data_IF_270320313056
#
_entry.id   IF_270320313056
#
_cell.length_a   1.000
_cell.length_b   1.000
_cell.length_c   1.000
_cell.angle_alpha   90.00
_cell.angle_beta   90.00
_cell.angle_gamma   90.00
#
_symmetry.space_group_name_H-M   'P 1'
#
loop_
_entity.id
_entity.type
_entity.pdbx_description
1 polymer ?
#
# COMPACT_ATOMS: atom_id res chain seq x y z
N UNK A 1 -3.71 -16.56 -7.43
CA UNK A 1 -3.14 -15.46 -7.00
C UNK A 1 -3.15 -15.64 -5.36
N UNK A 2 -1.71 -15.11 -4.70
CA UNK A 2 -1.81 -14.95 -3.22
C UNK A 2 -2.02 -13.39 -2.70
N UNK A 3 -2.94 -13.33 -1.76
CA UNK A 3 -3.14 -12.37 -1.14
C UNK A 3 -1.94 -11.74 -0.39
N UNK A 4 -2.45 -10.68 -0.18
CA UNK A 4 -1.34 -9.39 0.76
C UNK A 4 -1.38 -10.10 2.39
N UNK A 5 -2.21 -10.58 2.67
CA UNK A 5 -1.72 -11.30 3.93
C UNK A 5 -1.17 -12.30 3.72
N UNK A 6 -1.53 -13.32 2.62
CA UNK A 6 -0.56 -14.62 3.06
C UNK A 6 0.54 -14.45 2.63
N UNK A 7 1.36 -13.27 1.82
CA UNK A 7 2.61 -12.72 0.75
C UNK A 7 2.81 -11.53 0.63
N UNK A 8 3.03 -10.72 1.68
CA UNK A 8 3.06 -8.98 1.18
C UNK A 8 4.04 -8.56 -0.06
N UNK A 9 4.93 -9.76 -0.07
CA UNK A 9 6.06 -9.64 -1.11
C UNK A 9 5.80 -9.96 -2.61
N UNK A 10 4.72 -11.03 -2.77
CA UNK A 10 4.38 -11.39 -3.82
C UNK A 10 3.41 -10.82 -4.95
N UNK A 11 2.25 -9.78 -4.25
CA UNK A 11 1.52 -9.34 -5.38
C UNK A 11 1.92 -8.48 -6.21
N UNK A 12 1.58 -8.36 -7.47
CA UNK A 12 1.99 -7.52 -8.64
C UNK A 12 1.92 -5.95 -8.65
N UNK A 13 0.88 -5.67 -8.15
CA UNK A 13 0.96 -4.33 -7.34
C UNK A 13 1.51 -3.49 -6.64
N UNK A 14 2.40 -3.96 -5.67
CA UNK A 14 2.94 -3.69 -4.70
C UNK A 14 4.51 -3.24 -5.45
N UNK A 15 4.93 -2.46 -4.91
CA UNK A 15 6.27 -1.55 -5.31
C UNK A 15 6.36 -0.81 -3.89
N UNK A 16 8.02 -0.86 -3.63
CA UNK A 16 8.82 -0.40 -2.81
C UNK A 16 8.42 1.20 -3.04
N UNK A 17 8.48 2.32 -1.67
CA UNK A 17 8.35 3.52 -2.11
C UNK A 17 10.30 4.22 -2.37
N UNK A 18 10.31 5.13 -2.61
CA UNK A 18 11.63 5.68 -3.36
C UNK A 18 11.77 6.77 -1.89
N UNK A 19 12.90 6.43 -1.38
CA UNK A 19 13.83 7.41 -0.67
C UNK A 19 13.62 7.19 1.24
N UNK A 20 12.53 5.59 1.02
CA UNK A 20 11.98 5.73 2.69
C UNK A 20 12.35 3.76 2.74
N UNK A 21 13.03 3.53 3.79
CA UNK A 21 13.12 1.92 4.30
C UNK A 21 12.09 1.20 4.84
N UNK A 22 11.67 0.14 4.26
CA UNK A 22 10.15 -0.85 4.46
C UNK A 22 9.11 0.03 4.34
N UNK A 23 9.13 0.92 3.25
CA UNK A 23 7.51 1.71 3.00
C UNK A 23 7.56 1.24 1.91
N UNK A 24 6.28 0.22 1.71
CA UNK A 24 5.72 -0.21 0.24
C UNK A 24 4.13 0.30 0.05
N UNK A 25 3.67 0.33 -1.30
CA UNK A 25 2.49 0.80 -1.99
C UNK A 25 2.12 -0.30 -2.93
N UNK A 26 0.58 -0.25 -1.94
CA UNK A 26 -0.41 -1.20 -2.93
C UNK A 26 -0.88 0.02 -3.95
N UNK A 27 -1.23 -0.78 -5.01
CA UNK A 27 -2.62 0.44 -5.89
C UNK A 27 -3.89 0.01 -5.73
N UNK A 28 -4.62 0.02 -5.35
CA UNK A 28 -6.32 -0.36 -5.80
C UNK A 28 -6.81 0.46 -6.41
N UNK A 29 -7.57 -0.17 -7.58
CA UNK A 29 -8.00 1.12 -7.95
C UNK A 29 -7.96 2.49 -7.93
N UNK A 30 -8.58 3.49 -7.54
CA UNK A 30 -7.82 4.69 -7.33
C UNK A 30 -7.33 5.22 -6.09
N UNK A 31 -7.17 4.08 -5.19
CA UNK A 31 -6.62 3.97 -3.80
C UNK A 31 -5.54 3.86 -3.54
N UNK A 32 -4.18 4.73 -2.97
CA UNK A 32 -3.50 4.41 -2.95
C UNK A 32 -2.69 3.47 -1.06
N UNK A 33 -2.80 2.34 -1.37
CA UNK A 33 -2.51 1.68 0.68
C UNK A 33 -0.86 1.80 0.63
N UNK A 34 -0.76 2.15 1.53
CA UNK A 34 0.59 2.54 1.95
C UNK A 34 1.28 1.60 3.32
N UNK A 35 1.58 0.18 3.12
CA UNK A 35 2.43 -0.27 4.45
C UNK A 35 3.83 -0.04 4.75
N UNK A 36 4.35 -1.25 5.53
CA UNK A 36 5.34 -1.68 6.13
C UNK A 36 5.26 -2.78 6.75
N UNK A 37 6.48 -3.72 6.66
CA UNK A 37 6.50 -5.39 6.99
C UNK A 37 7.52 -4.83 8.11
N UNK A 38 7.33 -5.09 9.74
CA UNK A 38 7.78 -4.84 10.80
C UNK A 38 7.79 -6.24 11.76
N UNK A 39 8.98 -6.73 11.54
CA UNK A 39 9.34 -8.24 12.34
C UNK A 39 8.48 -9.51 11.88
N UNK A 40 8.23 -9.30 10.57
CA UNK A 40 7.12 -10.05 9.79
C UNK A 40 5.22 -9.66 10.07
N UNK A 41 4.96 -8.55 10.98
CA UNK A 41 4.05 -7.92 10.74
C UNK A 41 3.75 -6.98 9.84
N UNK A 42 2.34 -7.22 8.85
CA UNK A 42 1.91 -6.37 7.89
C UNK A 42 1.25 -4.98 9.00
N UNK A 43 2.12 -3.79 8.71
CA UNK A 43 1.23 -2.71 8.82
C UNK A 43 0.91 -1.67 8.00
N UNK A 44 -0.55 -1.97 7.62
CA UNK A 44 -1.55 -1.29 6.74
C UNK A 44 -1.81 0.34 6.98
N UNK A 45 -1.36 1.76 6.27
CA UNK A 45 -1.25 2.87 6.33
C UNK A 45 -2.85 3.33 5.08
N UNK A 46 -3.90 3.57 5.17
CA UNK A 46 -5.09 3.97 4.11
C UNK A 46 -4.78 5.65 4.11
N UNK A 47 -4.02 6.19 3.85
CA UNK A 47 -3.44 7.91 3.69
C UNK A 47 -4.39 8.29 3.10
N UNK A 48 -5.28 7.85 2.03
CA UNK A 48 -6.97 8.53 1.82
C UNK A 48 -7.45 8.05 0.89
N UNK A 49 -8.93 7.72 1.35
CA UNK A 49 -9.84 7.20 0.81
C UNK A 49 -10.96 8.49 0.14
N UNK A 50 -10.91 8.49 -1.25
CA UNK A 50 -11.94 9.30 -1.72
C UNK A 50 -11.59 8.78 -3.35
N UNK A 51 -12.84 9.65 -4.55
CA UNK A 51 -12.95 9.43 -5.87
C UNK A 51 -11.82 10.40 -6.63
N UNK A 52 -11.58 10.32 -7.86
CA UNK A 52 -10.72 10.58 -8.80
C UNK A 52 -11.11 12.16 -8.74
N UNK A 53 -10.53 12.50 -7.61
CA UNK A 53 -10.75 14.30 -7.60
C UNK A 53 -10.99 14.55 -5.95
N UNK A 54 -11.62 13.96 -5.79
CA UNK A 54 -11.60 14.23 -3.50
C UNK A 54 -10.61 13.46 -2.67
N UNK A 55 -10.00 12.64 -3.00
CA UNK A 55 -8.41 12.62 -3.35
C UNK A 55 -7.37 13.84 -2.53
N UNK A 56 -8.03 14.54 -3.02
CA UNK A 56 -7.12 15.76 -3.89
C UNK A 56 -8.26 16.97 -3.22
N UNK A 57 -9.16 16.78 -2.58
CA UNK A 57 -10.11 17.55 -1.74
C UNK A 57 -9.18 17.53 -0.17
N UNK A 58 -9.45 18.82 0.58
CA UNK A 58 -9.38 18.56 2.06
C UNK A 58 -11.04 19.35 2.77
#
# INVERSE_FOLDING_TARGET
MVSLAENPYAETNVKKSRGEEDLYRKRVWDYRIIFTINDGQLVILVLKVGSRGDVYKE
#
